data_IF_486968501390
#
_entry.id   IF_486968501390
#
_cell.length_a   1.000
_cell.length_b   1.000
_cell.length_c   1.000
_cell.angle_alpha   90.00
_cell.angle_beta   90.00
_cell.angle_gamma   90.00
#
_symmetry.space_group_name_H-M   'P 1'
#
loop_
_entity.id
_entity.type
_entity.pdbx_description
1 polymer ?
#
# COMPACT_ATOMS: atom_id res chain seq x y z
N UNK A 1 1.70 -14.41 11.07
CA UNK A 1 1.19 -13.06 11.05
C UNK A 1 1.47 -12.55 12.55
N UNK A 2 2.22 -11.84 12.02
CA UNK A 2 3.11 -10.72 13.62
C UNK A 2 2.55 -9.94 14.56
N UNK A 3 1.06 -9.66 13.82
CA UNK A 3 0.37 -9.04 14.81
C UNK A 3 -1.12 -9.44 15.02
N UNK A 4 -1.13 -10.25 14.55
CA UNK A 4 -2.60 -11.02 14.92
C UNK A 4 -2.59 -12.34 15.87
N UNK A 5 -3.51 -11.94 16.84
CA UNK A 5 -3.52 -12.92 17.87
C UNK A 5 -4.75 -14.18 17.56
N UNK A 6 -4.45 -15.30 17.07
CA UNK A 6 -5.04 -16.21 16.59
C UNK A 6 -4.93 -17.64 17.45
N UNK A 7 -6.41 -17.57 18.12
CA UNK A 7 -7.18 -18.69 19.02
C UNK A 7 -7.62 -20.26 18.42
N UNK A 8 -7.22 -21.14 18.65
CA UNK A 8 -7.87 -22.40 18.14
C UNK A 8 -8.47 -22.82 17.32
N UNK A 9 -9.28 -23.92 17.30
CA UNK A 9 -9.71 -24.46 15.48
C UNK A 9 -11.25 -24.20 15.68
N UNK A 10 -12.10 -23.58 15.62
CA UNK A 10 -11.81 -23.06 14.11
C UNK A 10 -10.89 -21.69 14.19
N UNK A 11 -10.07 -21.41 12.94
CA UNK A 11 -9.22 -20.21 13.33
C UNK A 11 -10.40 -18.43 13.59
N UNK A 12 -9.72 -18.72 14.69
CA UNK A 12 -10.59 -16.72 15.21
C UNK A 12 -9.05 -15.92 15.35
N UNK A 13 -8.59 -15.15 14.32
CA UNK A 13 -7.76 -14.46 14.41
C UNK A 13 -8.50 -12.92 14.41
N UNK A 14 -7.59 -12.05 15.44
CA UNK A 14 -7.94 -10.62 15.96
C UNK A 14 -6.75 -9.72 15.94
N UNK A 15 -7.44 -8.80 15.58
CA UNK A 15 -6.01 -7.54 15.27
C UNK A 15 -6.37 -6.76 16.63
N UNK A 16 -5.55 -5.64 17.19
CA UNK A 16 -5.88 -4.75 18.15
C UNK A 16 -5.51 -3.24 17.84
N UNK A 17 -6.84 -2.61 17.19
CA UNK A 17 -7.02 -1.04 16.60
C UNK A 17 -7.32 -0.85 17.68
N UNK A 18 -7.53 1.38 17.35
CA UNK A 18 -7.38 2.05 18.17
C UNK A 18 -6.99 2.51 19.85
N UNK A 19 -8.00 2.12 20.66
CA UNK A 19 -8.12 1.68 21.80
C UNK A 19 -7.57 0.46 22.59
N UNK A 20 -7.29 -0.48 21.41
CA UNK A 20 -7.41 -1.73 21.81
C UNK A 20 -8.66 -2.66 21.76
N UNK A 21 -9.80 -2.41 20.93
CA UNK A 21 -10.94 -3.05 20.54
C UNK A 21 -9.62 -4.30 19.36
N UNK A 22 -10.78 -5.23 19.58
CA UNK A 22 -10.34 -6.81 19.06
C UNK A 22 -11.24 -6.25 17.48
N UNK A 23 -10.34 -6.01 16.49
CA UNK A 23 -10.98 -6.54 15.29
C UNK A 23 -11.00 -7.74 14.10
N UNK A 24 -11.80 -8.94 13.88
CA UNK A 24 -11.65 -9.69 13.60
C UNK A 24 -11.11 -9.92 12.12
N UNK A 25 -10.41 -10.72 11.75
CA UNK A 25 -9.55 -11.19 10.22
C UNK A 25 -10.06 -12.70 10.03
N UNK A 26 -10.08 -12.64 8.76
CA UNK A 26 -10.52 -13.96 8.30
C UNK A 26 -9.21 -14.73 8.27
N UNK A 27 -8.63 -15.58 8.68
CA UNK A 27 -7.60 -16.60 8.65
C UNK A 27 -7.06 -16.85 7.59
N UNK A 28 -7.78 -17.02 6.36
CA UNK A 28 -7.83 -17.68 4.92
C UNK A 28 -7.48 -17.00 3.88
N UNK A 29 -7.32 -15.36 4.02
CA UNK A 29 -7.66 -14.55 3.34
C UNK A 29 -6.76 -13.58 3.62
N UNK A 30 -5.97 -12.90 2.94
CA UNK A 30 -5.14 -11.23 3.34
C UNK A 30 -5.76 -10.23 4.28
N UNK A 31 -5.48 -10.17 5.30
CA UNK A 31 -5.84 -8.75 6.07
C UNK A 31 -6.06 -7.65 5.18
N UNK A 32 -7.15 -6.78 4.99
CA UNK A 32 -7.23 -5.83 4.45
C UNK A 32 -6.45 -4.38 4.92
N UNK A 33 -5.81 -3.78 3.96
CA UNK A 33 -4.83 -2.57 4.62
C UNK A 33 -5.48 -1.71 5.11
N UNK A 34 -6.93 -1.32 5.29
CA UNK A 34 -7.49 -0.29 6.40
C UNK A 34 -7.23 -0.77 7.53
N UNK A 35 -7.85 -2.47 7.70
CA UNK A 35 -6.83 -2.48 8.97
C UNK A 35 -5.73 -3.22 9.67
N UNK A 36 -4.90 -3.32 8.74
CA UNK A 36 -3.37 -3.33 8.98
C UNK A 36 -2.72 -1.69 9.19
N UNK A 37 -3.63 -0.86 8.70
CA UNK A 37 -3.19 0.42 9.14
C UNK A 37 -3.50 0.98 10.25
N UNK A 38 -4.88 0.87 10.49
CA UNK A 38 -5.07 0.64 12.08
C UNK A 38 -4.31 -0.14 13.00
N UNK A 39 -4.33 -0.66 12.53
CA UNK A 39 -3.23 -1.59 13.36
C UNK A 39 -1.66 -1.57 13.85
N UNK A 40 -1.38 -0.47 12.67
CA UNK A 40 0.21 -0.09 13.02
C UNK A 40 0.00 1.40 13.81
N UNK A 41 -0.98 2.09 13.42
CA UNK A 41 -1.44 3.35 14.59
C UNK A 41 -1.18 3.46 15.99
N UNK A 42 -1.77 2.31 16.14
CA UNK A 42 -2.12 1.30 17.47
C UNK A 42 -0.82 0.93 18.20
N UNK A 43 -0.30 -0.03 17.70
CA UNK A 43 1.18 0.15 17.57
C UNK A 43 2.07 1.05 18.17
N UNK A 44 2.39 2.45 16.87
CA UNK A 44 2.65 3.99 16.90
C UNK A 44 2.56 4.48 18.69
N UNK A 45 0.85 4.52 18.70
CA UNK A 45 0.59 4.97 19.93
C UNK A 45 1.27 4.59 20.92
N UNK A 46 1.97 3.19 20.99
CA UNK A 46 2.10 2.72 22.15
C UNK A 46 3.53 2.83 22.36
N UNK A 47 3.85 2.96 21.59
CA UNK A 47 6.03 2.66 21.45
C UNK A 47 6.35 1.38 20.89
N UNK A 48 5.24 0.43 20.16
CA UNK A 48 5.13 -0.92 20.06
C UNK A 48 5.53 -0.74 18.32
N UNK A 49 5.57 0.20 17.72
CA UNK A 49 6.04 0.07 16.23
C UNK A 49 7.66 0.11 16.23
N UNK A 50 8.04 -0.69 15.41
CA UNK A 50 9.65 -0.91 14.83
C UNK A 50 9.98 0.21 13.99
N UNK A 51 9.60 1.09 13.33
CA UNK A 51 9.80 2.64 13.07
C UNK A 51 10.14 3.38 13.69
N UNK A 52 10.63 3.03 14.89
CA UNK A 52 10.57 4.62 16.07
C UNK A 52 11.98 4.40 16.35
N UNK A 53 12.57 5.10 15.59
CA UNK A 53 14.29 5.68 15.88
C UNK A 53 13.75 7.30 15.85
N UNK A 54 12.94 7.88 15.92
CA UNK A 54 12.89 9.16 15.60
C UNK A 54 12.19 9.80 16.69
N UNK A 55 11.26 9.10 18.16
CA UNK A 55 10.92 9.87 19.24
C UNK A 55 9.52 10.04 18.70
N UNK A 56 8.81 10.46 20.06
CA UNK A 56 7.46 11.01 20.31
C UNK A 56 7.20 12.44 19.08
N UNK A 57 6.66 12.12 18.36
CA UNK A 57 6.44 13.55 17.63
C UNK A 57 5.17 14.61 18.50
N UNK A 58 5.82 15.96 18.86
CA UNK A 58 5.12 17.40 19.38
C UNK A 58 3.87 17.15 18.67
N UNK A 59 2.70 17.72 19.64
CA UNK A 59 1.42 17.78 19.30
C UNK A 59 0.92 18.48 17.94
N UNK A 60 1.83 19.45 17.96
CA UNK A 60 1.91 20.45 17.10
C UNK A 60 2.78 20.24 15.80
N UNK A 61 3.41 19.22 15.70
CA UNK A 61 4.21 19.12 14.05
C UNK A 61 3.31 18.62 13.17
N UNK A 62 3.05 19.91 12.08
CA UNK A 62 2.80 19.02 11.01
C UNK A 62 3.19 18.32 10.18
N UNK A 63 3.53 17.13 10.06
CA UNK A 63 3.87 16.32 9.23
C UNK A 63 2.88 16.18 8.27
N UNK A 64 3.00 16.20 6.68
CA UNK A 64 2.59 16.00 5.62
C UNK A 64 2.71 14.32 5.49
N UNK A 65 2.09 13.71 6.20
CA UNK A 65 2.16 12.50 6.16
C UNK A 65 0.79 11.20 5.78
N UNK A 66 1.12 11.84 4.35
CA UNK A 66 0.30 11.52 3.11
C UNK A 66 0.02 9.90 3.00
N UNK A 67 1.29 9.29 3.39
CA UNK A 67 1.14 7.57 2.98
C UNK A 67 0.76 6.70 4.47
N UNK A 68 0.98 7.27 5.95
CA UNK A 68 0.44 6.69 6.97
C UNK A 68 -0.33 7.49 8.03
N UNK A 69 -1.96 7.02 8.47
CA UNK A 69 -2.67 7.67 9.40
C UNK A 69 -3.36 6.34 10.32
N UNK A 70 -4.51 7.25 10.90
CA UNK A 70 -5.27 6.28 11.34
C UNK A 70 -6.53 5.98 10.86
N UNK A 71 -6.86 5.32 9.87
CA UNK A 71 -8.16 5.26 8.63
C UNK A 71 -9.19 4.82 9.46
N UNK A 72 -10.56 5.27 9.10
CA UNK A 72 -11.79 5.01 9.18
C UNK A 72 -11.86 3.84 7.97
N UNK A 73 -12.46 2.69 8.60
CA UNK A 73 -12.59 1.49 7.60
C UNK A 73 -13.90 1.17 7.93
N UNK A 74 -14.88 0.11 6.65
CA UNK A 74 -16.14 -0.44 6.41
C UNK A 74 -15.99 -1.49 7.22
N UNK A 75 -16.66 -2.51 7.84
CA UNK A 75 -16.71 -3.64 7.99
C UNK A 75 -15.59 -4.44 7.44
N UNK A 76 -15.78 -4.16 6.26
CA UNK A 76 -15.38 -5.44 5.00
C UNK A 76 -13.68 -5.55 5.14
N UNK A 77 -13.56 -4.37 5.79
CA UNK A 77 -11.84 -3.33 5.94
C UNK A 77 -11.97 -2.60 4.56
N UNK A 78 -12.25 -2.13 3.77
CA UNK A 78 -12.11 -1.20 2.56
C UNK A 78 -11.86 0.16 3.31
N UNK A 79 -11.40 1.06 2.95
CA UNK A 79 -11.39 2.66 3.36
C UNK A 79 -12.57 3.02 2.61
N UNK A 80 -13.21 4.34 4.04
CA UNK A 80 -14.44 4.93 3.58
C UNK A 80 -14.03 6.06 2.73
N UNK A 81 -14.73 6.07 2.19
CA UNK A 81 -14.31 7.27 1.12
C UNK A 81 -14.08 8.85 1.64
N UNK A 82 -14.19 9.33 2.65
CA UNK A 82 -13.92 10.42 3.67
C UNK A 82 -12.79 9.95 4.64
N UNK A 83 -11.96 10.50 4.63
CA UNK A 83 -11.17 10.35 6.23
C UNK A 83 -10.97 11.59 6.81
N UNK A 84 -10.66 11.61 7.90
CA UNK A 84 -10.74 12.84 9.00
C UNK A 84 -9.64 12.43 9.76
N UNK A 85 -9.09 13.78 10.45
CA UNK A 85 -7.47 12.88 11.46
C UNK A 85 -8.39 13.89 13.07
N UNK A 86 -9.70 13.43 13.36
CA UNK A 86 -10.24 13.56 14.81
C UNK A 86 -10.06 14.91 14.96
N UNK A 87 -10.11 16.03 14.06
CA UNK A 87 -10.38 17.50 14.22
C UNK A 87 -11.06 17.67 13.31
N UNK A 88 -11.25 19.09 13.10
CA UNK A 88 -12.05 19.58 11.75
C UNK A 88 -11.70 19.13 10.11
N UNK A 89 -10.08 18.88 9.98
CA UNK A 89 -9.56 18.13 9.23
C UNK A 89 -10.03 16.73 8.12
N UNK A 90 -10.66 16.97 7.06
CA UNK A 90 -10.97 15.76 6.50
C UNK A 90 -10.37 15.72 5.15
N UNK A 91 -10.21 14.52 4.32
CA UNK A 91 -9.49 14.75 2.98
C UNK A 91 -10.76 13.46 2.43
N UNK A 92 -10.66 13.11 0.90
CA UNK A 92 -11.09 12.19 0.34
C UNK A 92 -10.39 10.98 -0.37
N UNK A 93 -10.30 9.79 -0.03
CA UNK A 93 -9.43 8.89 -0.25
C UNK A 93 -9.74 7.73 -1.54
N UNK A 94 -9.00 7.06 -2.24
CA UNK A 94 -9.20 5.86 -3.23
C UNK A 94 -9.59 4.70 -2.68
N UNK A 95 -9.90 3.71 -3.17
CA UNK A 95 -10.04 2.11 -2.38
C UNK A 95 -8.18 2.00 -2.34
N UNK A 96 -7.18 2.14 -2.33
CA UNK A 96 -5.71 2.10 -2.13
C UNK A 96 -5.79 2.60 -0.61
N UNK A 97 -6.87 3.88 -0.38
CA UNK A 97 -6.49 4.69 0.84
C UNK A 97 -5.45 5.67 0.82
N UNK A 98 -5.35 6.10 -0.61
CA UNK A 98 -4.71 7.19 -1.03
C UNK A 98 -5.27 8.86 -1.11
N UNK A 99 -4.77 9.94 -0.76
CA UNK A 99 -5.59 11.19 -0.86
C UNK A 99 -5.33 11.75 -1.65
N UNK A 100 -6.46 11.89 -2.34
CA UNK A 100 -7.15 12.37 -3.65
C UNK A 100 -8.29 13.43 -3.80
N UNK A 101 -7.94 14.48 -2.76
CA UNK A 101 -8.63 15.79 -2.91
C UNK A 101 -7.58 16.65 -2.00
N UNK A 102 -8.02 17.66 -1.90
CA UNK A 102 -7.33 18.55 -0.54
C UNK A 102 -7.72 18.45 0.58
N UNK A 103 -6.96 18.44 1.51
CA UNK A 103 -8.02 18.69 3.17
C UNK A 103 -8.99 20.07 2.94
N UNK A 104 -10.27 19.72 3.35
CA UNK A 104 -11.39 20.05 3.75
C UNK A 104 -11.69 20.08 4.97
N UNK A 105 -12.62 20.56 5.92
CA UNK A 105 -13.58 20.87 6.78
C UNK A 105 -13.94 19.17 6.95
N UNK A 106 -15.32 19.22 8.13
CA UNK A 106 -16.13 18.38 8.06
C UNK A 106 -17.34 18.52 7.17
N UNK A 107 -17.23 19.37 6.35
CA UNK A 107 -18.03 19.61 5.46
C UNK A 107 -17.99 18.85 4.19
N UNK A 108 -16.71 18.71 3.75
CA UNK A 108 -16.17 17.69 2.58
C UNK A 108 -17.24 16.72 2.41
N UNK A 109 -17.43 16.59 1.27
CA UNK A 109 -18.31 15.22 0.87
C UNK A 109 -17.30 14.31 -0.33
N UNK A 110 -17.13 12.80 0.14
CA UNK A 110 -16.79 12.15 -0.62
C UNK A 110 -17.66 11.26 -0.70
N UNK A 111 -18.40 11.27 -2.12
CA UNK A 111 -19.98 10.86 -2.35
C UNK A 111 -19.71 9.31 -3.05
N UNK A 112 -18.58 9.01 -3.28
CA UNK A 112 -18.01 7.39 -3.41
C UNK A 112 -16.47 7.28 -2.93
N UNK A 113 -16.01 6.13 -2.95
CA UNK A 113 -14.76 5.27 -3.32
C UNK A 113 -14.88 5.45 -4.35
N UNK A 114 -13.43 5.92 -4.85
CA UNK A 114 -13.25 5.99 -6.17
C UNK A 114 -12.12 4.30 -6.32
N UNK A 115 -12.35 3.54 -6.78
CA UNK A 115 -11.29 2.65 -7.40
C UNK A 115 -9.75 2.85 -8.29
N UNK A 116 -8.91 2.58 -7.35
CA UNK A 116 -7.75 2.34 -8.21
C UNK A 116 -7.99 1.13 -9.24
N UNK A 117 -7.57 1.40 -10.25
CA UNK A 117 -7.22 0.61 -11.67
C UNK A 117 -5.59 0.18 -11.81
N UNK A 118 -4.85 1.33 -11.63
CA UNK A 118 -3.67 0.78 -12.07
C UNK A 118 -2.25 1.37 -11.14
N UNK A 119 -1.75 0.03 -11.00
CA UNK A 119 -0.62 0.77 -10.06
C UNK A 119 0.69 0.30 -10.94
N UNK A 120 1.73 1.40 -10.77
CA UNK A 120 2.71 1.50 -11.42
C UNK A 120 3.85 1.12 -9.80
N UNK A 121 4.69 0.22 -10.23
CA UNK A 121 5.98 0.06 -9.22
C UNK A 121 7.13 0.79 -9.93
N UNK A 122 7.99 1.55 -9.45
CA UNK A 122 9.35 1.60 -9.44
C UNK A 122 9.89 0.88 -8.52
N UNK A 123 10.96 -0.08 -8.88
CA UNK A 123 11.69 -0.62 -8.11
C UNK A 123 12.99 -0.46 -8.13
N UNK A 124 14.32 -0.01 -7.56
CA UNK A 124 15.65 0.06 -7.85
C UNK A 124 16.16 -1.27 -7.02
N UNK A 125 16.74 -1.76 -7.73
CA UNK A 125 17.54 -3.18 -7.24
C UNK A 125 19.20 -2.79 -6.66
N UNK A 126 19.50 -3.64 -5.90
CA UNK A 126 20.99 -3.44 -5.52
C UNK A 126 21.70 -4.11 -6.75
N UNK A 127 23.18 -3.60 -6.98
CA UNK A 127 24.08 -3.90 -8.21
C UNK A 127 24.19 -5.62 -8.07
N UNK A 128 24.58 -6.39 -9.05
CA UNK A 128 24.07 -7.70 -9.09
C UNK A 128 25.27 -8.28 -10.33
N UNK A 129 25.76 -9.09 -9.89
CA UNK A 129 26.84 -9.90 -10.93
C UNK A 129 26.82 -10.13 -11.75
N UNK A 130 25.41 -10.79 -12.43
CA UNK A 130 24.98 -11.27 -13.79
C UNK A 130 23.77 -10.41 -14.38
N UNK A 131 23.95 -10.60 -15.57
CA UNK A 131 23.20 -9.84 -16.23
C UNK A 131 22.03 -10.48 -15.92
N UNK A 132 20.75 -8.99 -16.22
CA UNK A 132 19.56 -9.90 -15.97
C UNK A 132 18.65 -9.34 -16.81
N UNK A 133 17.96 -10.23 -17.16
CA UNK A 133 17.41 -10.86 -18.73
C UNK A 133 15.75 -10.29 -18.05
N UNK A 134 14.92 -9.00 -18.99
CA UNK A 134 14.08 -8.25 -18.91
C UNK A 134 12.42 -9.20 -19.19
N UNK A 135 12.83 -10.37 -20.18
CA UNK A 135 11.67 -11.20 -20.03
C UNK A 135 11.62 -12.08 -18.88
N UNK A 136 12.31 -12.77 -18.26
CA UNK A 136 12.65 -13.46 -17.57
C UNK A 136 12.12 -12.86 -16.06
N UNK A 137 12.77 -11.41 -15.74
CA UNK A 137 12.19 -10.35 -14.71
C UNK A 137 10.92 -10.41 -14.68
N UNK A 138 10.01 -10.21 -15.93
CA UNK A 138 7.87 -9.91 -16.03
C UNK A 138 7.42 -10.92 -15.63
N UNK A 139 8.28 -12.31 -15.48
CA UNK A 139 7.99 -13.90 -15.16
C UNK A 139 8.00 -13.37 -13.42
N UNK A 140 9.69 -13.47 -13.30
CA UNK A 140 9.62 -13.55 -11.55
C UNK A 140 8.99 -12.50 -10.80
N UNK A 141 8.97 -11.22 -11.55
CA UNK A 141 7.64 -10.54 -10.36
C UNK A 141 6.30 -10.73 -10.38
N UNK A 142 6.25 -11.47 -11.46
CA UNK A 142 4.53 -11.79 -11.49
C UNK A 142 4.44 -12.85 -9.94
N UNK A 143 5.88 -13.82 -10.46
CA UNK A 143 5.46 -14.97 -9.20
C UNK A 143 5.52 -14.83 -7.99
N UNK A 144 6.50 -13.20 -7.57
CA UNK A 144 6.43 -13.26 -6.17
C UNK A 144 5.44 -12.11 -5.79
N UNK A 145 4.74 -11.54 -6.91
CA UNK A 145 3.60 -11.08 -5.95
C UNK A 145 2.27 -12.01 -6.08
N UNK A 146 2.40 -12.87 -6.70
CA UNK A 146 1.45 -13.72 -6.72
C UNK A 146 1.46 -14.72 -5.48
N UNK A 147 3.15 -15.26 -4.98
CA UNK A 147 3.09 -15.67 -3.74
C UNK A 147 3.09 -15.13 -3.00
N UNK A 148 2.87 -13.92 -2.55
CA UNK A 148 3.12 -13.12 -1.37
C UNK A 148 1.70 -12.31 -0.99
N UNK A 149 1.43 -11.80 -2.07
CA UNK A 149 0.11 -11.06 -2.11
C UNK A 149 -0.84 -11.71 -2.68
N UNK A 150 -0.88 -12.91 -3.33
CA UNK A 150 -1.88 -13.57 -4.71
C UNK A 150 -2.81 -12.82 -4.89
N UNK A 151 -1.88 -12.33 -6.16
CA UNK A 151 -2.14 -11.27 -7.18
C UNK A 151 -2.11 -12.29 -8.02
N UNK A 152 -3.45 -11.98 -9.25
CA UNK A 152 -3.36 -12.61 -10.16
C UNK A 152 -1.81 -12.78 -11.07
N UNK A 153 -1.25 -13.17 -11.61
CA UNK A 153 0.13 -12.66 -12.42
C UNK A 153 -0.67 -12.50 -13.84
N UNK A 154 -1.71 -12.74 -14.52
CA UNK A 154 -2.21 -12.04 -15.78
C UNK A 154 -2.69 -10.36 -15.78
N UNK A 155 -2.30 -9.68 -14.16
CA UNK A 155 -2.34 -8.35 -14.07
C UNK A 155 -1.34 -7.59 -14.17
N UNK A 156 -0.23 -8.03 -14.16
CA UNK A 156 1.17 -7.57 -14.87
C UNK A 156 1.31 -7.24 -16.18
N UNK A 157 0.95 -6.12 -16.67
CA UNK A 157 0.94 -5.74 -17.95
C UNK A 157 2.24 -5.93 -18.97
N UNK A 158 2.91 -4.70 -18.44
CA UNK A 158 4.20 -4.28 -18.43
C UNK A 158 5.27 -4.04 -17.75
N UNK A 159 6.32 -4.57 -18.15
CA UNK A 159 7.49 -4.22 -17.46
C UNK A 159 8.88 -3.74 -18.40
N UNK A 160 9.03 -2.55 -17.62
CA UNK A 160 10.34 -1.86 -18.14
C UNK A 160 11.75 -2.18 -17.46
N UNK A 161 12.83 -2.18 -17.80
CA UNK A 161 14.37 -2.31 -17.00
C UNK A 161 15.29 -1.50 -17.22
N UNK A 162 15.56 -0.24 -16.93
CA UNK A 162 17.19 0.34 -17.16
C UNK A 162 18.06 -0.70 -16.37
N UNK A 163 18.81 -0.96 -17.29
CA UNK A 163 20.08 -1.95 -16.50
C UNK A 163 20.72 -1.10 -16.07
N UNK A 164 21.37 0.10 -16.02
CA UNK A 164 22.49 1.28 -16.30
C UNK A 164 21.57 2.00 -14.29
N UNK A 165 20.73 2.21 -14.49
CA UNK A 165 20.03 3.31 -13.53
C UNK A 165 19.63 1.92 -12.26
N UNK A 166 20.22 0.52 -13.01
CA UNK A 166 19.06 -0.20 -12.04
C UNK A 166 17.82 -0.67 -11.64
N UNK A 167 16.59 0.09 -12.78
CA UNK A 167 15.31 0.90 -12.46
C UNK A 167 14.13 -0.60 -13.11
N UNK A 168 13.54 -0.95 -12.56
CA UNK A 168 12.24 -1.77 -12.71
C UNK A 168 11.11 -0.91 -13.07
N UNK A 169 10.56 -0.78 -13.77
CA UNK A 169 9.18 0.03 -13.99
C UNK A 169 8.23 -1.21 -13.92
N UNK A 170 6.98 -1.61 -13.21
CA UNK A 170 6.20 -2.56 -13.69
C UNK A 170 4.35 -1.95 -13.36
N UNK A 171 4.03 -2.12 -14.24
CA UNK A 171 2.50 -1.39 -14.66
C UNK A 171 1.62 -2.53 -13.88
N UNK A 172 1.10 -2.70 -12.98
CA UNK A 172 -0.04 -3.42 -12.62
C UNK A 172 -1.33 -3.38 -12.69
N UNK A 173 -2.58 -3.88 -13.95
CA UNK A 173 -3.70 -2.74 -13.93
C UNK A 173 -4.74 -3.76 -13.91
N UNK A 174 -6.01 -3.70 -13.74
CA UNK A 174 -6.78 -4.09 -13.77
C UNK A 174 -8.28 -3.82 -15.14
N UNK A 175 -9.45 -4.40 -15.26
CA UNK A 175 -10.04 -3.42 -16.11
C UNK A 175 -11.07 -2.57 -15.35
N UNK A 176 -11.88 -1.50 -15.75
CA UNK A 176 -11.92 -0.62 -15.17
C UNK A 176 -13.39 -1.05 -14.78
N UNK A 177 -14.14 -0.93 -13.73
CA UNK A 177 -15.46 -1.55 -13.04
C UNK A 177 -14.92 -3.04 -12.61
N UNK A 178 -14.23 -3.37 -12.40
CA UNK A 178 -14.04 -4.76 -11.96
C UNK A 178 -13.67 -4.78 -10.29
N UNK A 179 -14.65 -4.93 -9.78
CA UNK A 179 -14.30 -4.49 -8.42
C UNK A 179 -13.78 -5.82 -7.27
N UNK A 180 -14.04 -6.96 -7.82
CA UNK A 180 -13.73 -7.98 -7.30
C UNK A 180 -12.09 -8.31 -7.48
N UNK A 181 -11.42 -8.16 -8.92
CA UNK A 181 -10.00 -8.31 -9.02
C UNK A 181 -9.57 -7.01 -8.11
N UNK A 182 -8.93 -7.95 -6.89
CA UNK A 182 -8.56 -6.42 -5.41
C UNK A 182 -6.88 -6.28 -6.52
N UNK A 183 -6.46 -4.91 -7.44
CA UNK A 183 -4.99 -4.71 -7.11
C UNK A 183 -4.68 -4.70 -5.95
N UNK A 184 -4.59 -5.90 -4.98
CA UNK A 184 -3.78 -5.73 -3.86
C UNK A 184 -2.78 -4.88 -3.65
N UNK A 185 -3.09 -3.80 -3.26
CA UNK A 185 -2.22 -2.49 -2.95
C UNK A 185 -2.02 -2.74 -0.99
N UNK A 186 -2.55 -3.87 -0.82
CA UNK A 186 -2.74 -3.92 0.56
C UNK A 186 -1.14 -4.26 1.53
N UNK A 187 -0.25 -4.36 0.41
CA UNK A 187 0.93 -4.34 1.19
C UNK A 187 2.46 -3.35 0.47
N UNK A 188 2.16 -2.87 0.12
CA UNK A 188 3.22 -1.92 -0.63
C UNK A 188 4.17 -0.84 -0.40
N UNK A 189 3.25 -0.63 1.04
CA UNK A 189 3.85 0.24 1.85
C UNK A 189 4.35 -0.83 2.91
N UNK A 190 4.18 -2.09 2.76
CA UNK A 190 5.09 -3.11 3.71
C UNK A 190 6.27 -3.76 2.92
N UNK A 191 6.88 -3.21 1.91
CA UNK A 191 8.01 -3.35 1.78
C UNK A 191 9.17 -3.30 2.67
N UNK A 192 8.71 -2.10 4.28
CA UNK A 192 9.71 -1.58 4.86
C UNK A 192 9.75 -2.69 6.13
N UNK A 193 9.42 -4.08 6.22
CA UNK A 193 9.52 -4.90 7.05
C UNK A 193 11.09 -5.29 6.84
N UNK A 194 11.96 -5.09 7.31
CA UNK A 194 12.95 -5.78 7.43
C UNK A 194 13.43 -7.01 7.25
N UNK A 195 12.25 -8.26 7.81
CA UNK A 195 12.37 -9.18 7.81
C UNK A 195 11.69 -10.17 6.47
N UNK A 196 11.36 -8.93 5.77
CA UNK A 196 10.49 -9.83 4.10
C UNK A 196 10.78 -9.13 2.87
N UNK A 197 11.81 -8.82 3.19
CA UNK A 197 12.06 -7.94 1.83
C UNK A 197 11.80 -8.43 0.33
N UNK A 198 11.32 -7.62 -0.69
CA UNK A 198 10.66 -7.77 -1.79
C UNK A 198 11.80 -8.78 -2.49
N UNK A 199 11.85 -9.52 -2.73
CA UNK A 199 13.71 -10.38 -3.56
C UNK A 199 13.31 -10.77 -4.74
N UNK A 200 12.42 -10.69 -6.01
CA UNK A 200 12.27 -11.66 -6.98
C UNK A 200 13.44 -11.88 -7.66
N UNK A 201 13.21 -13.52 -8.00
CA UNK A 201 14.29 -14.30 -8.56
C UNK A 201 14.67 -14.67 -9.83
N UNK A 202 15.35 -13.91 -10.41
CA UNK A 202 15.64 -14.19 -11.74
C UNK A 202 17.08 -14.72 -11.87
N UNK A 203 16.98 -15.97 -13.07
CA UNK A 203 17.82 -16.63 -13.40
C UNK A 203 18.77 -17.23 -12.27
N UNK A 204 18.03 -17.81 -11.12
CA UNK A 204 18.80 -18.25 -10.20
C UNK A 204 19.34 -16.85 -9.07
N UNK A 205 19.39 -15.58 -9.58
CA UNK A 205 19.85 -14.94 -8.90
C UNK A 205 19.01 -14.08 -8.10
N UNK A 206 18.75 -13.41 -6.80
CA UNK A 206 18.05 -12.68 -6.25
C UNK A 206 17.83 -11.47 -6.21
N UNK A 207 17.33 -10.43 -6.59
CA UNK A 207 17.28 -9.08 -6.62
C UNK A 207 17.22 -8.32 -5.55
N UNK A 208 17.87 -7.91 -4.54
CA UNK A 208 17.43 -7.49 -3.22
C UNK A 208 16.92 -5.85 -3.90
N UNK A 209 15.52 -5.91 -3.82
CA UNK A 209 15.03 -4.01 -3.82
C UNK A 209 15.67 -3.47 -2.92
N UNK A 210 16.18 -2.30 -3.18
CA UNK A 210 16.75 -0.92 -2.05
C UNK A 210 16.08 -0.11 -1.96
N UNK A 211 14.88 0.04 -3.48
CA UNK A 211 13.87 1.53 -3.02
C UNK A 211 12.75 1.15 -3.71
N UNK A 212 11.54 1.43 -3.27
CA UNK A 212 10.31 1.40 -3.93
C UNK A 212 9.59 2.65 -4.12
N UNK A 213 9.32 2.87 -5.00
CA UNK A 213 8.26 4.20 -5.02
C UNK A 213 6.79 3.27 -6.18
N UNK A 214 5.94 3.73 -5.56
CA UNK A 214 4.54 3.01 -5.61
C UNK A 214 3.32 4.38 -6.77
N UNK A 215 3.10 4.05 -7.64
CA UNK A 215 2.30 5.14 -7.86
C UNK A 215 0.10 4.66 -8.41
N UNK A 216 -0.21 5.45 -8.13
CA UNK A 216 -1.75 5.06 -8.06
C UNK A 216 -2.55 5.55 -8.84
N UNK A 217 -2.98 5.44 -9.52
CA UNK A 217 -3.93 5.54 -10.70
C UNK A 217 -5.52 5.42 -10.77
N UNK A 218 -5.98 6.09 -10.62
CA UNK A 218 -7.64 6.14 -10.07
C UNK A 218 -8.57 6.27 -11.54
N UNK A 219 -9.74 5.41 -11.25
CA UNK A 219 -10.61 5.59 -12.32
C UNK A 219 -11.18 6.52 -12.63
N UNK A 220 -11.35 7.75 -11.96
CA UNK A 220 -11.91 9.30 -12.02
C UNK A 220 -9.80 10.16 -11.34
N UNK A 221 -10.22 11.01 -12.34
CA UNK A 221 -8.74 11.68 -12.00
C UNK A 221 -9.14 12.37 -10.49
N UNK A 222 -7.90 12.81 -9.38
CA UNK A 222 -8.11 13.70 -8.13
C UNK A 222 -8.30 14.87 -8.23
N UNK A 223 -9.00 15.73 -7.28
CA UNK A 223 -9.42 17.10 -7.26
C UNK A 223 -8.13 17.97 -5.90
N UNK A 224 -7.34 17.42 -6.34
CA UNK A 224 -6.17 18.41 -5.64
C UNK A 224 -5.54 19.70 -6.41
N UNK A 225 -6.34 20.69 -5.90
CA UNK A 225 -5.35 21.96 -6.27
C UNK A 225 -3.90 21.86 -6.88
N UNK A 226 -3.51 22.45 -7.81
CA UNK A 226 -2.36 22.82 -8.48
C UNK A 226 -0.74 22.98 -7.47
N UNK A 227 -1.82 23.46 -6.54
CA UNK A 227 -0.82 23.57 -5.25
C UNK A 227 0.59 22.83 -4.65
N UNK A 228 0.38 21.65 -4.87
CA UNK A 228 1.46 20.64 -4.46
C UNK A 228 1.86 20.12 -5.55
N UNK A 229 3.29 19.73 -5.67
CA UNK A 229 4.06 19.30 -6.98
C UNK A 229 3.30 18.17 -7.89
N UNK A 230 2.55 18.67 -8.78
CA UNK A 230 1.93 17.54 -9.57
C UNK A 230 3.09 17.42 -10.44
N UNK A 231 3.35 15.51 -10.15
CA UNK A 231 4.57 15.19 -10.62
C UNK A 231 4.05 14.84 -12.08
N UNK A 232 4.90 15.11 -12.84
CA UNK A 232 4.52 15.54 -14.78
C UNK A 232 3.85 14.19 -14.70
N UNK A 233 2.73 14.26 -15.40
CA UNK A 233 2.31 13.25 -16.37
C UNK A 233 3.04 13.29 -17.70
N UNK A 234 3.93 13.02 -17.79
CA UNK A 234 4.96 12.88 -18.86
C UNK A 234 4.44 11.66 -19.92
N UNK A 235 3.13 11.84 -21.10
CA UNK A 235 3.16 11.16 -22.22
C UNK A 235 4.31 10.24 -22.64
#
# INVERSE_FOLDING_TARGET
MKWAMCDGPPCSCTLLVGNGTKQPIDCTALIPKCFLMKTEMYRARRGLSTRTIGGKQHEIAIVDNDGIYDPECENDGKFKAKQCNGTDVCWCVNSAGVRRTDKGDQTLQCGKLVETYWVRLQLTHKEVNVYVNKDNLKTAIANELNSRYKLNPSLVKEIQYDPDARMIVVDVTKPKGETNVKIKSHNLQLFTDQSRRFTPSVDGQNLMIEKTIIYYVDEEPPTVSASLPSCPIFF
#
